data_IF_936706848712
#
_entry.id   IF_936706848712
#
_cell.length_a   1.000
_cell.length_b   1.000
_cell.length_c   1.000
_cell.angle_alpha   90.00
_cell.angle_beta   90.00
_cell.angle_gamma   90.00
#
_symmetry.space_group_name_H-M   'P 1'
#
loop_
_entity.id
_entity.type
_entity.pdbx_description
1 polymer ?
#
# COMPACT_ATOMS: atom_id res chain seq x y z
N UNK A 1 44.80 -51.84 -3.04
CA UNK A 1 45.07 -50.16 -2.94
C UNK A 1 43.66 -49.84 -2.22
N UNK A 2 42.67 -50.26 -1.61
CA UNK A 2 41.41 -50.08 -1.07
C UNK A 2 41.36 -48.96 0.45
N UNK A 3 41.61 -48.24 1.01
CA UNK A 3 42.16 -47.77 2.01
C UNK A 3 42.02 -46.35 2.37
N UNK A 4 41.83 -45.38 1.41
CA UNK A 4 42.34 -43.83 1.14
C UNK A 4 40.74 -43.25 0.80
N UNK A 5 39.74 -43.97 0.56
CA UNK A 5 38.58 -42.97 -0.15
C UNK A 5 37.43 -43.22 1.13
N UNK A 6 37.22 -43.62 2.27
CA UNK A 6 36.49 -43.79 3.11
C UNK A 6 36.67 -42.68 3.95
N UNK A 7 37.72 -41.92 4.43
CA UNK A 7 37.65 -41.15 5.02
C UNK A 7 37.38 -39.79 5.11
N UNK A 8 37.02 -39.28 3.69
CA UNK A 8 36.66 -37.82 3.18
C UNK A 8 35.14 -37.79 2.94
N UNK A 9 34.38 -38.77 3.52
CA UNK A 9 33.04 -38.96 3.70
C UNK A 9 32.95 -38.56 5.25
N UNK A 10 33.03 -38.55 5.95
CA UNK A 10 32.96 -38.56 7.38
C UNK A 10 33.34 -37.14 8.06
N UNK A 11 33.66 -36.52 6.94
CA UNK A 11 33.87 -34.52 7.35
C UNK A 11 32.98 -33.78 6.93
N UNK A 12 31.62 -34.41 6.44
CA UNK A 12 30.44 -33.82 5.42
C UNK A 12 29.34 -33.74 6.45
N UNK A 13 29.67 -34.56 7.33
CA UNK A 13 28.22 -34.45 8.85
C UNK A 13 28.35 -33.55 10.04
N UNK A 14 29.28 -32.42 10.20
CA UNK A 14 29.30 -32.07 11.05
C UNK A 14 29.68 -30.15 10.83
N UNK A 15 28.82 -29.98 9.99
CA UNK A 15 28.32 -28.11 10.15
C UNK A 15 26.82 -27.59 9.49
N UNK A 16 26.24 -28.25 9.91
CA UNK A 16 24.07 -27.70 9.54
C UNK A 16 24.35 -27.66 11.47
N UNK A 17 24.66 -26.97 11.87
CA UNK A 17 24.44 -26.35 13.26
C UNK A 17 22.98 -25.75 12.18
N UNK A 18 21.85 -26.08 13.04
CA UNK A 18 20.59 -25.22 13.09
C UNK A 18 21.17 -24.47 14.29
N UNK A 19 21.71 -23.39 14.19
CA UNK A 19 21.26 -22.10 15.12
C UNK A 19 20.38 -22.24 15.61
N UNK A 20 19.66 -23.11 16.96
CA UNK A 20 18.33 -22.85 17.28
C UNK A 20 18.87 -21.45 18.14
N UNK A 21 18.54 -20.13 17.42
CA UNK A 21 18.55 -19.02 17.96
C UNK A 21 17.39 -19.45 18.57
N UNK A 22 17.49 -19.01 20.45
CA UNK A 22 16.28 -18.67 20.91
C UNK A 22 16.01 -17.42 20.87
N UNK A 23 15.37 -16.98 19.41
CA UNK A 23 15.26 -15.48 19.28
C UNK A 23 13.48 -15.16 19.87
N UNK A 24 13.70 -14.61 21.32
CA UNK A 24 12.84 -13.82 22.00
C UNK A 24 12.31 -12.92 21.84
N UNK A 25 12.09 -12.38 20.18
CA UNK A 25 11.74 -11.69 19.84
C UNK A 25 10.26 -11.73 19.21
N UNK A 26 9.71 -12.77 19.02
CA UNK A 26 8.60 -12.95 18.16
C UNK A 26 7.21 -12.83 19.48
N UNK A 27 6.53 -12.63 18.74
CA UNK A 27 4.78 -11.69 19.33
C UNK A 27 4.47 -10.58 18.63
N UNK A 28 3.28 -10.42 19.49
CA UNK A 28 2.51 -9.56 19.20
C UNK A 28 3.35 -8.09 19.79
N UNK A 29 3.46 -6.75 19.05
CA UNK A 29 3.86 -5.71 19.74
C UNK A 29 2.81 -4.44 19.24
N UNK A 30 2.60 -3.99 20.22
CA UNK A 30 1.76 -2.66 20.09
C UNK A 30 2.11 -1.13 20.69
N UNK A 31 1.10 -0.41 19.80
CA UNK A 31 1.00 0.84 20.21
C UNK A 31 -0.09 1.67 20.13
N UNK A 32 -0.16 2.99 20.44
CA UNK A 32 -2.00 3.53 20.37
C UNK A 32 -2.41 3.38 18.74
N UNK A 33 -1.52 2.84 17.95
CA UNK A 33 -1.74 3.26 16.64
C UNK A 33 -2.22 1.61 15.99
N UNK A 34 -1.50 0.43 15.65
CA UNK A 34 -1.23 -0.55 15.25
C UNK A 34 -0.17 -1.45 16.02
N UNK A 35 -0.49 -2.61 15.66
CA UNK A 35 0.03 -4.16 16.16
C UNK A 35 0.77 -4.78 15.12
N UNK A 36 2.23 -5.03 15.62
CA UNK A 36 2.98 -5.45 14.83
C UNK A 36 2.78 -7.41 14.99
N UNK A 37 2.63 -8.14 14.56
CA UNK A 37 2.83 -9.46 14.38
C UNK A 37 4.28 -9.89 13.68
N UNK A 38 5.07 -10.40 14.95
CA UNK A 38 6.41 -11.36 14.22
C UNK A 38 6.40 -12.97 14.68
N UNK A 39 6.13 -13.30 13.36
CA UNK A 39 5.90 -14.83 13.36
C UNK A 39 7.18 -15.62 12.99
N UNK A 40 7.67 -17.20 14.06
CA UNK A 40 8.18 -17.70 13.99
C UNK A 40 9.15 -18.05 12.57
N UNK A 41 7.75 -18.38 11.70
CA UNK A 41 8.09 -18.67 10.15
C UNK A 41 9.02 -17.59 9.24
N UNK A 42 9.55 -16.51 9.93
CA UNK A 42 10.10 -15.63 9.02
C UNK A 42 8.67 -14.48 8.23
N UNK A 43 7.79 -14.64 8.61
CA UNK A 43 6.55 -13.63 8.08
C UNK A 43 6.52 -12.61 9.57
N UNK A 44 5.69 -11.36 8.52
CA UNK A 44 5.53 -10.30 9.78
C UNK A 44 4.12 -9.56 9.23
N UNK A 45 3.47 -9.18 10.15
CA UNK A 45 1.96 -8.78 9.44
C UNK A 45 1.60 -7.30 10.40
N UNK A 46 1.30 -6.28 10.44
CA UNK A 46 0.97 -4.97 10.73
C UNK A 46 -0.26 -4.91 10.60
N UNK A 47 -1.42 -4.52 11.44
CA UNK A 47 -2.16 -4.00 11.74
C UNK A 47 -2.86 -2.87 12.19
N UNK A 48 -4.04 -2.20 11.76
CA UNK A 48 -4.49 -1.15 12.77
C UNK A 48 -4.82 -1.74 14.96
N UNK A 49 -5.01 -0.71 15.59
CA UNK A 49 -4.67 -1.13 16.79
C UNK A 49 -6.37 -1.41 17.06
N UNK A 50 -7.32 -0.83 16.28
CA UNK A 50 -8.67 -1.25 16.95
C UNK A 50 -8.95 -3.10 16.17
N UNK A 51 -7.96 -3.51 15.26
CA UNK A 51 -8.29 -4.55 14.82
C UNK A 51 -8.32 -5.71 15.99
N UNK A 52 -9.78 -6.02 16.10
CA UNK A 52 -9.78 -7.50 16.53
C UNK A 52 -9.35 -8.38 16.07
N UNK A 53 -8.71 -9.35 16.20
CA UNK A 53 -8.02 -10.29 15.25
C UNK A 53 -8.68 -11.33 15.98
N UNK A 54 -9.79 -12.14 15.61
CA UNK A 54 -10.01 -13.49 15.61
C UNK A 54 -9.38 -14.07 13.87
N UNK A 55 -8.46 -15.02 13.98
CA UNK A 55 -8.49 -15.61 12.48
C UNK A 55 -9.41 -15.80 11.42
N UNK A 56 -8.96 -15.20 10.36
CA UNK A 56 -8.48 -15.02 9.54
C UNK A 56 -8.33 -13.04 9.58
N UNK A 57 -7.48 -12.64 9.46
CA UNK A 57 -7.04 -10.63 9.57
C UNK A 57 -8.09 -10.49 8.30
N UNK A 58 -8.82 -9.66 8.36
CA UNK A 58 -9.33 -9.13 7.63
C UNK A 58 -8.25 -8.22 6.37
N UNK A 59 -8.89 -8.42 5.54
CA UNK A 59 -7.40 -7.30 4.32
C UNK A 59 -7.77 -5.86 4.66
N UNK A 60 -8.38 -4.76 5.26
CA UNK A 60 -8.77 -3.76 5.34
C UNK A 60 -8.23 -3.37 7.25
N UNK A 61 -8.27 -4.21 7.67
CA UNK A 61 -6.96 -4.41 8.91
C UNK A 61 -5.45 -4.31 8.78
N UNK A 62 -5.02 -4.57 7.83
CA UNK A 62 -3.87 -5.32 7.12
C UNK A 62 -3.17 -4.17 6.56
N UNK A 63 -2.05 -2.98 7.58
CA UNK A 63 -1.75 -2.07 6.87
C UNK A 63 -0.63 -2.63 6.27
N UNK A 64 0.19 -3.87 6.66
CA UNK A 64 1.65 -4.33 5.92
C UNK A 64 1.65 -5.69 6.19
N UNK A 65 2.24 -6.28 5.12
CA UNK A 65 2.19 -7.70 5.74
C UNK A 65 3.80 -8.17 4.55
N UNK A 66 4.55 -9.31 4.94
CA UNK A 66 5.48 -9.75 4.36
C UNK A 66 6.97 -10.04 5.43
N UNK A 67 7.83 -10.88 4.84
CA UNK A 67 8.68 -11.12 5.46
C UNK A 67 9.84 -10.64 5.94
N UNK A 68 10.87 -11.29 7.22
CA UNK A 68 11.89 -10.22 7.90
C UNK A 68 12.56 -11.72 7.95
N UNK A 69 13.96 -11.03 8.01
CA UNK A 69 15.04 -11.76 7.89
C UNK A 69 16.18 -10.91 9.34
N UNK A 70 16.49 -12.10 9.92
CA UNK A 70 17.91 -11.33 11.31
C UNK A 70 19.05 -10.60 10.96
N UNK A 71 19.47 -9.48 10.03
CA UNK A 71 20.57 -9.21 10.30
C UNK A 71 21.39 -9.21 11.36
N UNK A 72 21.17 -8.90 12.67
CA UNK A 72 22.02 -9.35 13.68
C UNK A 72 21.45 -9.33 14.67
N UNK A 73 21.63 -9.26 16.16
CA UNK A 73 20.93 -9.70 17.29
C UNK A 73 20.08 -8.69 17.54
N UNK A 74 19.78 -7.21 16.74
CA UNK A 74 19.12 -6.25 17.40
C UNK A 74 18.83 -5.78 16.16
N UNK A 75 18.78 -6.34 15.02
CA UNK A 75 18.17 -5.85 13.83
C UNK A 75 16.90 -6.82 12.85
N UNK A 76 15.97 -6.69 12.68
CA UNK A 76 15.34 -7.35 11.56
C UNK A 76 14.91 -7.05 10.35
N UNK A 77 15.25 -7.39 9.15
CA UNK A 77 15.47 -6.40 7.69
C UNK A 77 14.12 -7.14 7.80
N UNK A 78 12.79 -5.97 7.36
CA UNK A 78 11.65 -6.09 6.99
C UNK A 78 11.46 -6.40 5.51
N UNK A 79 10.66 -6.98 4.61
CA UNK A 79 10.44 -6.98 3.36
C UNK A 79 8.94 -7.19 3.32
N UNK A 80 8.51 -6.04 3.18
CA UNK A 80 6.61 -6.20 2.85
C UNK A 80 6.60 -6.57 1.55
N UNK A 81 5.48 -7.58 1.18
CA UNK A 81 4.88 -8.16 0.21
C UNK A 81 4.37 -6.80 -0.63
N UNK A 82 5.02 -6.56 -1.72
CA UNK A 82 4.52 -5.26 -2.98
C UNK A 82 3.18 -5.43 -3.04
N UNK A 83 2.26 -4.48 -3.16
CA UNK A 83 0.78 -4.59 -3.51
C UNK A 83 1.02 -4.17 -4.83
N UNK A 84 -0.05 -4.60 -5.83
CA UNK A 84 0.20 -4.45 -7.15
C UNK A 84 -0.65 -2.67 -7.29
N UNK A 85 0.09 -1.94 -7.89
CA UNK A 85 -0.05 0.07 -8.16
C UNK A 85 -0.66 -0.61 -8.74
N UNK A 86 -2.09 0.01 -8.75
CA UNK A 86 -3.34 0.07 -9.30
C UNK A 86 -2.72 1.28 -10.94
N UNK A 87 -3.04 0.23 -12.20
CA UNK A 87 -3.31 0.97 -13.10
C UNK A 87 -4.33 1.68 -13.70
N UNK A 88 -4.31 3.22 -14.00
CA UNK A 88 -5.80 3.55 -14.44
C UNK A 88 -5.57 4.40 -15.53
N UNK A 89 -6.64 4.35 -16.43
CA UNK A 89 -6.95 4.56 -18.05
C UNK A 89 -7.49 6.00 -17.99
N UNK A 90 -7.13 6.75 -19.24
CA UNK A 90 -7.84 7.96 -19.30
C UNK A 90 -7.67 7.70 -20.57
N UNK A 91 -9.49 7.52 -21.14
CA UNK A 91 -9.51 7.73 -22.46
C UNK A 91 -10.07 9.40 -22.60
N UNK A 92 -9.35 10.02 -23.55
CA UNK A 92 -9.58 11.34 -24.33
C UNK A 92 -10.70 11.34 -25.91
N UNK A 93 -11.41 12.01 -25.44
CA UNK A 93 -12.75 11.88 -26.85
C UNK A 93 -12.85 13.56 -27.12
N UNK A 94 -12.95 13.55 -28.92
CA UNK A 94 -13.60 14.80 -29.47
C UNK A 94 -15.14 14.03 -28.63
N UNK A 95 -15.88 15.37 -28.17
CA UNK A 95 -16.87 15.58 -28.23
C UNK A 95 -18.12 17.17 -28.49
N UNK A 96 -18.57 17.23 -29.48
CA UNK A 96 -18.93 18.80 -30.08
C UNK A 96 -19.53 19.24 -28.52
N UNK A 97 -18.45 19.57 -27.62
CA UNK A 97 -18.85 20.61 -26.38
C UNK A 97 -18.10 22.01 -26.34
N UNK A 98 -19.10 23.38 -26.38
CA UNK A 98 -18.75 24.56 -26.39
C UNK A 98 -18.64 25.16 -25.32
N UNK A 99 -19.18 24.51 -24.38
CA UNK A 99 -19.84 24.97 -22.69
C UNK A 99 -19.06 24.23 -21.81
N UNK A 100 -18.91 22.58 -21.44
CA UNK A 100 -18.82 22.00 -20.79
C UNK A 100 -17.21 20.60 -20.81
N UNK A 101 -16.80 20.55 -19.88
CA UNK A 101 -15.72 19.57 -20.25
C UNK A 101 -16.46 18.41 -19.37
N UNK A 102 -16.71 16.84 -19.96
CA UNK A 102 -17.44 15.73 -19.24
C UNK A 102 -16.35 14.21 -18.93
N UNK A 103 -16.71 14.05 -17.30
CA UNK A 103 -15.94 13.38 -16.73
C UNK A 103 -16.36 12.01 -16.60
N UNK A 104 -16.63 11.11 -16.82
CA UNK A 104 -17.31 9.50 -16.65
C UNK A 104 -16.03 8.76 -16.12
N UNK A 105 -16.66 8.41 -15.14
CA UNK A 105 -16.03 7.07 -13.80
C UNK A 105 -16.40 5.85 -14.27
N UNK A 106 -15.76 4.59 -15.03
CA UNK A 106 -16.50 3.61 -15.11
C UNK A 106 -15.54 2.66 -14.08
N UNK A 107 -16.27 1.60 -13.04
CA UNK A 107 -15.85 1.08 -12.27
C UNK A 107 -16.24 -0.41 -12.89
N UNK A 108 -15.33 -1.29 -12.33
CA UNK A 108 -15.01 -2.52 -13.05
C UNK A 108 -16.51 -3.32 -11.85
N UNK A 109 -16.92 -4.09 -12.37
CA UNK A 109 -17.50 -5.18 -11.48
C UNK A 109 -16.60 -5.54 -10.47
N UNK A 110 -17.46 -5.65 -9.24
CA UNK A 110 -17.17 -6.05 -8.09
C UNK A 110 -15.93 -4.83 -7.17
N UNK A 111 -15.26 -3.94 -7.98
CA UNK A 111 -14.64 -2.87 -7.21
C UNK A 111 -15.17 -1.79 -6.40
N UNK A 112 -14.63 -1.44 -5.44
CA UNK A 112 -14.98 -0.34 -4.75
C UNK A 112 -15.02 1.01 -5.19
N UNK A 113 -16.10 1.64 -4.64
CA UNK A 113 -16.53 3.13 -5.46
C UNK A 113 -15.94 3.93 -4.63
N UNK A 114 -14.81 4.14 -4.94
CA UNK A 114 -14.16 5.80 -4.55
C UNK A 114 -14.68 7.08 -4.51
N UNK A 115 -14.63 8.11 -4.23
CA UNK A 115 -14.76 9.41 -4.59
C UNK A 115 -13.86 9.71 -5.32
N UNK A 116 -14.01 10.72 -6.19
CA UNK A 116 -12.62 11.32 -6.76
C UNK A 116 -12.69 12.72 -7.04
N UNK A 117 -11.83 13.55 -7.06
CA UNK A 117 -11.26 15.30 -7.36
C UNK A 117 -10.91 15.29 -8.43
N UNK A 118 -11.44 15.84 -8.62
CA UNK A 118 -10.94 16.78 -10.36
C UNK A 118 -10.25 18.43 -9.96
N UNK A 119 -9.03 18.86 -10.42
CA UNK A 119 -8.33 19.44 -10.37
C UNK A 119 -8.27 20.11 -11.50
N UNK A 120 -8.29 21.19 -12.17
CA UNK A 120 -8.07 21.86 -13.09
C UNK A 120 -7.04 23.29 -12.96
N UNK A 121 -5.70 23.13 -13.42
CA UNK A 121 -4.92 23.69 -13.21
C UNK A 121 -4.52 24.29 -12.05
N UNK A 122 -4.68 23.09 -11.19
CA UNK A 122 -4.11 23.11 -9.40
C UNK A 122 -5.49 23.71 -8.79
N UNK A 123 -6.47 23.87 -9.10
CA UNK A 123 -7.66 24.39 -8.53
C UNK A 123 -8.31 23.49 -8.55
N UNK A 124 -9.14 23.31 -6.93
CA UNK A 124 -9.94 22.32 -6.82
C UNK A 124 -11.47 22.49 -7.34
N UNK A 125 -11.78 21.81 -7.80
CA UNK A 125 -12.81 22.11 -8.71
C UNK A 125 -14.41 21.44 -8.48
N UNK A 126 -14.29 20.34 -8.33
CA UNK A 126 -15.61 19.04 -7.90
C UNK A 126 -14.69 18.13 -7.20
N UNK A 127 -15.65 17.31 -6.16
CA UNK A 127 -15.57 16.23 -5.66
C UNK A 127 -16.87 15.26 -6.39
N UNK A 128 -16.15 14.60 -7.40
CA UNK A 128 -17.17 13.81 -7.88
C UNK A 128 -17.46 12.15 -7.07
N UNK A 129 -18.78 12.50 -6.52
CA UNK A 129 -19.49 10.79 -5.95
C UNK A 129 -20.41 10.39 -6.84
N UNK A 130 -21.02 10.75 -7.54
CA UNK A 130 -21.52 10.34 -8.91
C UNK A 130 -20.46 9.45 -10.41
N UNK A 131 -20.79 8.30 -10.82
CA UNK A 131 -20.17 7.73 -12.00
C UNK A 131 -19.74 8.87 -12.94
N UNK A 132 -19.93 10.08 -12.80
CA UNK A 132 -20.12 11.30 -13.56
C UNK A 132 -20.07 12.77 -13.16
N UNK A 133 -19.37 13.35 -14.23
CA UNK A 133 -19.44 14.91 -13.36
C UNK A 133 -19.10 15.98 -15.04
N UNK A 134 -19.95 17.12 -14.91
CA UNK A 134 -20.00 18.00 -16.01
C UNK A 134 -19.37 19.69 -15.53
N UNK A 135 -17.81 19.92 -16.12
CA UNK A 135 -17.54 20.97 -15.38
C UNK A 135 -17.52 22.11 -16.11
N UNK A 136 -17.80 23.45 -16.30
CA UNK A 136 -18.49 24.38 -17.00
C UNK A 136 -17.07 25.16 -17.32
N UNK A 137 -16.87 24.93 -18.72
CA UNK A 137 -15.48 25.65 -19.31
C UNK A 137 -15.13 26.87 -19.12
N UNK A 138 -16.04 27.49 -19.17
CA UNK A 138 -15.94 29.00 -18.59
C UNK A 138 -15.59 29.50 -17.46
N UNK A 139 -15.78 29.01 -16.17
CA UNK A 139 -15.15 29.31 -14.81
C UNK A 139 -13.91 28.65 -14.91
N UNK A 140 -13.38 27.27 -15.17
CA UNK A 140 -12.35 26.64 -14.72
C UNK A 140 -11.39 26.96 -15.93
N UNK A 141 -11.19 26.98 -16.72
CA UNK A 141 -10.34 26.92 -18.11
C UNK A 141 -9.49 28.43 -18.21
N UNK A 142 -8.17 27.95 -18.06
CA UNK A 142 -7.73 29.42 -18.35
C UNK A 142 -7.69 30.00 -20.01
N UNK A 143 -7.48 30.66 -20.04
CA UNK A 143 -7.46 31.71 -21.76
C UNK A 143 -6.32 30.49 -22.59
N UNK A 144 -5.63 29.72 -21.70
CA UNK A 144 -4.83 28.58 -22.66
C UNK A 144 -5.33 27.27 -23.16
N UNK A 145 -5.43 27.13 -24.24
CA UNK A 145 -5.92 26.00 -25.47
C UNK A 145 -5.41 24.96 -24.39
N UNK A 146 -4.57 24.70 -23.47
CA UNK A 146 -3.97 23.24 -22.72
C UNK A 146 -4.20 23.65 -21.27
N UNK A 147 -4.88 22.83 -20.49
CA UNK A 147 -5.07 23.18 -19.08
C UNK A 147 -4.43 21.88 -18.31
N UNK A 148 -3.84 22.01 -17.05
CA UNK A 148 -3.55 20.68 -16.53
C UNK A 148 -4.56 20.27 -15.90
N UNK A 149 -5.00 18.91 -15.78
CA UNK A 149 -5.69 18.52 -15.63
C UNK A 149 -5.43 17.20 -14.36
N UNK A 150 -5.69 16.84 -13.07
CA UNK A 150 -5.28 16.25 -12.07
C UNK A 150 -6.32 15.76 -11.53
N UNK A 151 -6.60 14.26 -10.68
CA UNK A 151 -7.43 13.42 -10.23
C UNK A 151 -6.87 12.69 -9.66
N UNK A 152 -7.78 12.79 -8.18
CA UNK A 152 -7.07 12.62 -6.95
C UNK A 152 -8.05 11.53 -7.11
N UNK A 153 -7.79 10.34 -5.94
CA UNK A 153 -8.67 9.98 -4.94
C UNK A 153 -8.82 10.49 -3.55
N UNK A 154 -10.31 10.52 -3.21
CA UNK A 154 -10.36 10.37 -1.93
C UNK A 154 -11.11 9.40 -0.97
N UNK A 155 -9.80 8.50 0.13
CA UNK A 155 -10.21 7.24 0.51
C UNK A 155 -11.29 7.45 1.54
N UNK A 156 -11.98 6.65 1.48
CA UNK A 156 -13.00 6.98 3.33
C UNK A 156 -12.58 6.97 4.46
N UNK A 157 -11.31 6.27 4.33
CA UNK A 157 -10.30 6.03 6.62
C UNK A 157 -9.73 7.30 6.89
N UNK A 158 -9.88 8.61 5.91
CA UNK A 158 -9.35 9.53 6.04
C UNK A 158 -7.87 9.95 5.93
N UNK A 159 -7.43 8.92 5.14
CA UNK A 159 -6.03 8.73 4.75
C UNK A 159 -5.94 9.62 3.95
N UNK A 160 -4.21 9.88 2.96
CA UNK A 160 -4.32 10.95 2.39
C UNK A 160 -4.30 10.83 0.79
N UNK A 161 -5.30 11.51 -0.16
CA UNK A 161 -5.60 11.76 -1.47
C UNK A 161 -4.50 11.42 -2.30
N UNK A 162 -4.75 9.88 -3.29
CA UNK A 162 -3.27 9.80 -4.51
C UNK A 162 -4.15 10.21 -4.98
N UNK A 163 -3.27 11.01 -6.28
CA UNK A 163 -2.72 10.87 -7.57
C UNK A 163 -3.39 9.87 -8.18
N UNK A 164 -4.23 9.42 -8.74
CA UNK A 164 -4.43 8.36 -10.29
C UNK A 164 -4.28 9.37 -11.47
N UNK A 165 -4.39 10.13 -12.16
CA UNK A 165 -3.87 11.16 -13.06
C UNK A 165 -3.40 12.63 -12.81
N UNK A 166 -2.80 12.55 -14.05
CA UNK A 166 -2.12 14.41 -14.26
C UNK A 166 -1.84 13.99 -15.41
N UNK A 167 -2.05 15.48 -16.34
CA UNK A 167 -2.51 15.33 -17.63
C UNK A 167 -2.42 16.70 -17.92
N UNK A 168 -1.64 17.26 -19.12
CA UNK A 168 -1.99 18.33 -19.90
C UNK A 168 -2.70 18.33 -20.94
N UNK A 169 -3.54 18.92 -21.26
CA UNK A 169 -5.10 18.48 -21.94
C UNK A 169 -5.10 19.84 -22.66
N UNK A 170 -5.21 19.39 -24.37
CA UNK A 170 -6.12 20.28 -25.09
C UNK A 170 -7.85 20.14 -24.90
N UNK A 171 -8.06 21.30 -24.27
CA UNK A 171 -9.34 21.34 -23.71
C UNK A 171 -10.19 22.02 -25.09
N UNK A 172 -9.70 22.57 -26.09
CA UNK A 172 -10.25 22.64 -27.36
C UNK A 172 -11.00 21.42 -28.24
N UNK A 173 -9.64 20.48 -28.14
CA UNK A 173 -10.14 19.24 -29.00
C UNK A 173 -10.61 18.39 -27.81
N UNK A 174 -10.78 18.18 -27.24
CA UNK A 174 -10.87 16.87 -25.71
C UNK A 174 -11.67 17.60 -24.93
N UNK A 175 -13.06 17.23 -24.52
CA UNK A 175 -14.22 17.37 -23.83
C UNK A 175 -15.04 16.11 -23.08
N UNK A 176 -14.89 15.11 -23.50
CA UNK A 176 -15.21 13.96 -23.04
C UNK A 176 -13.97 13.18 -22.54
N UNK A 177 -13.95 12.87 -20.94
CA UNK A 177 -12.67 11.90 -20.49
C UNK A 177 -13.53 10.95 -19.66
N UNK A 178 -13.43 9.83 -19.92
CA UNK A 178 -13.78 8.71 -19.80
C UNK A 178 -12.47 7.69 -18.78
N UNK A 179 -12.46 8.04 -17.52
CA UNK A 179 -11.29 7.11 -16.17
C UNK A 179 -12.22 5.80 -16.36
N UNK A 180 -11.09 5.00 -16.45
CA UNK A 180 -12.08 3.54 -15.91
C UNK A 180 -10.50 3.09 -15.04
N UNK A 181 -11.51 2.95 -13.67
CA UNK A 181 -10.19 2.55 -12.33
C UNK A 181 -10.42 0.82 -12.59
N UNK A 182 -9.27 0.73 -11.96
CA UNK A 182 -8.92 -0.65 -11.63
C UNK A 182 -9.52 -1.91 -10.67
N UNK A 183 -9.44 -2.89 -10.42
CA UNK A 183 -10.23 -3.44 -9.48
C UNK A 183 -9.27 -3.45 -7.85
N UNK A 184 -9.80 -2.56 -7.25
CA UNK A 184 -9.05 -2.13 -6.04
C UNK A 184 -10.38 -2.80 -4.55
N UNK A 185 -9.52 -3.28 -3.85
CA UNK A 185 -10.30 -2.87 -2.59
C UNK A 185 -10.22 -1.40 -1.64
N UNK A 186 -11.28 -1.54 -0.98
CA UNK A 186 -11.72 -0.62 -0.22
C UNK A 186 -10.75 0.33 0.95
N UNK A 187 -9.76 -0.55 0.73
CA UNK A 187 -8.33 -0.02 1.94
C UNK A 187 -7.10 -0.29 0.55
N UNK A 188 -6.90 -0.35 -0.30
CA UNK A 188 -6.06 -0.42 -0.95
C UNK A 188 -5.03 0.24 -0.76
N UNK A 189 -5.62 1.61 -0.41
CA UNK A 189 -4.35 2.88 -0.08
C UNK A 189 -3.88 3.03 1.27
N UNK A 190 -4.66 2.29 2.31
CA UNK A 190 -4.56 2.22 3.37
C UNK A 190 -2.97 1.59 3.93
N UNK A 191 -2.97 0.44 2.73
CA UNK A 191 -1.51 -0.32 2.42
C UNK A 191 -0.34 0.70 2.37
N UNK A 192 0.70 0.01 3.45
CA UNK A 192 2.10 0.91 3.21
C UNK A 192 3.37 -0.20 3.12
N UNK A 193 3.98 0.11 2.27
CA UNK A 193 4.81 -0.48 2.01
C UNK A 193 6.25 -0.28 2.90
N UNK A 194 7.40 -1.36 3.38
CA UNK A 194 8.15 -1.20 4.05
C UNK A 194 9.23 -2.12 3.15
N UNK A 195 10.12 -1.43 2.17
CA UNK A 195 11.27 -2.12 1.31
C UNK A 195 12.31 -2.16 1.85
N UNK A 196 13.15 -3.23 2.39
CA UNK A 196 14.37 -3.10 3.41
C UNK A 196 14.65 -2.19 4.18
N UNK A 197 13.33 -2.08 4.83
CA UNK A 197 13.63 -1.46 6.24
C UNK A 197 13.62 -1.96 7.59
N UNK A 198 14.21 -1.85 8.29
CA UNK A 198 15.09 -2.19 9.45
C UNK A 198 13.97 -2.11 10.95
N UNK A 199 13.79 -2.97 11.09
CA UNK A 199 12.85 -3.08 12.73
C UNK A 199 14.11 -3.51 14.16
N UNK A 200 14.18 -2.12 14.89
CA UNK A 200 15.54 -2.52 15.89
C UNK A 200 14.55 -3.28 17.24
N UNK A 201 15.34 -4.10 17.51
CA UNK A 201 15.07 -5.06 18.87
C UNK A 201 15.92 -4.63 20.34
N UNK A 202 14.95 -3.03 20.68
CA UNK A 202 15.40 -2.69 21.79
C UNK A 202 15.63 -3.46 22.79
N UNK A 203 14.81 -4.33 23.55
CA UNK A 203 15.03 -5.46 24.19
C UNK A 203 13.67 -6.52 23.64
N UNK A 204 13.54 -7.77 24.85
CA UNK A 204 12.61 -8.86 24.73
C UNK A 204 11.31 -7.95 24.86
N UNK A 205 10.76 -7.07 25.34
CA UNK A 205 9.69 -6.47 25.39
C UNK A 205 9.47 -5.63 24.56
N UNK A 206 10.43 -5.21 23.80
CA UNK A 206 10.06 -3.37 22.81
C UNK A 206 10.92 -3.55 21.82
N UNK A 207 10.49 -3.39 20.55
CA UNK A 207 11.25 -2.72 19.38
C UNK A 207 10.38 -1.13 18.59
N UNK A 208 11.37 -1.28 17.36
CA UNK A 208 11.11 0.11 16.92
C UNK A 208 10.78 -0.23 15.96
N UNK A 209 10.42 0.84 14.86
CA UNK A 209 9.91 0.57 13.24
C UNK A 209 9.63 1.93 12.95
N UNK A 210 10.29 2.27 12.14
CA UNK A 210 10.30 4.16 11.23
C UNK A 210 9.98 4.97 12.51
N UNK A 211 10.80 5.08 13.84
CA UNK A 211 10.78 5.63 14.97
C UNK A 211 10.39 5.77 15.90
N UNK A 212 9.25 4.66 15.63
CA UNK A 212 7.59 4.37 16.79
C UNK A 212 8.00 3.13 17.24
N UNK A 213 8.03 3.05 18.50
CA UNK A 213 8.11 1.90 19.56
C UNK A 213 7.00 1.30 19.93
N UNK A 214 7.21 0.19 19.82
CA UNK A 214 5.91 -0.88 20.34
C UNK A 214 6.46 -1.66 21.31
N UNK A 215 5.49 -2.43 22.58
CA UNK A 215 5.68 -2.96 23.63
C UNK A 215 5.05 -4.29 23.39
N UNK A 216 5.44 -5.61 23.67
CA UNK A 216 5.07 -6.58 23.72
C UNK A 216 4.10 -6.85 23.80
N UNK A 217 2.67 -7.98 23.39
CA UNK A 217 2.10 -7.75 24.49
C UNK A 217 2.29 -9.15 25.32
N UNK A 218 1.72 -9.54 26.43
CA UNK A 218 1.34 -10.34 27.32
C UNK A 218 0.33 -11.82 26.17
N UNK A 219 1.26 -13.00 26.21
CA UNK A 219 0.60 -14.17 25.58
C UNK A 219 -0.42 -14.53 26.39
N UNK A 220 -2.03 -14.05 26.63
CA UNK A 220 -3.33 -14.73 27.37
C UNK A 220 -3.52 -15.63 26.47
N UNK A 221 -3.18 -17.33 27.22
CA UNK A 221 -4.01 -18.24 26.71
C UNK A 221 -5.31 -18.39 27.04
#
# INVERSE_FOLDING_TARGET
MLKTKLLMILLLCLSCQKLSKNNNFYGIYSNNYQKIFIHENGVFTIVSDDSYVPHPIEICDTISIGTWEQKDSKQLLINSKKRTTPTFFLNKEFEQSSDSLYFVIKYPLQSFRFKVEILINKERIVTVSKDYAAIPKKRYLNSNIKNLIEIYTIPYSGTESHIILSDSINTELNNYFLITMPIIDACHFDYMDYINDTLSIINNRRIMLKEKIYTKLPIKF
#
